data_IF_012948538129
#
_entry.id   IF_012948538129
#
_cell.length_a   1.000
_cell.length_b   1.000
_cell.length_c   1.000
_cell.angle_alpha   90.00
_cell.angle_beta   90.00
_cell.angle_gamma   90.00
#
_symmetry.space_group_name_H-M   'P 1'
#
loop_
_entity.id
_entity.type
_entity.pdbx_description
1 polymer ?
#
# COMPACT_ATOMS: atom_id res chain seq x y z
N UNK A 1 -7.31 -44.86 8.75
CA UNK A 1 -6.53 -42.79 8.29
C UNK A 1 -7.30 -41.97 9.47
N UNK A 2 -6.81 -41.56 10.68
CA UNK A 2 -6.79 -40.87 11.81
C UNK A 2 -7.26 -39.73 11.34
N UNK A 3 -8.76 -39.19 11.23
CA UNK A 3 -9.23 -37.92 11.42
C UNK A 3 -8.88 -37.22 12.44
N UNK A 4 -7.92 -36.76 13.04
CA UNK A 4 -7.68 -35.93 13.81
C UNK A 4 -8.59 -34.32 13.57
N UNK A 5 -9.33 -34.55 14.67
CA UNK A 5 -10.27 -33.65 14.84
C UNK A 5 -11.70 -33.27 13.47
N UNK A 6 -11.70 -34.30 12.33
CA UNK A 6 -12.60 -34.56 11.55
C UNK A 6 -12.31 -33.46 10.07
N UNK A 7 -11.18 -33.33 10.12
CA UNK A 7 -11.05 -31.47 8.81
C UNK A 7 -10.35 -32.86 8.12
N UNK A 8 -10.41 -32.77 7.04
CA UNK A 8 -9.26 -32.87 5.79
C UNK A 8 -7.75 -32.64 5.76
N UNK A 9 -7.26 -33.70 5.62
CA UNK A 9 -5.67 -33.21 5.24
C UNK A 9 -5.24 -32.05 4.63
N UNK A 10 -5.79 -31.50 3.89
CA UNK A 10 -5.62 -30.33 3.20
C UNK A 10 -6.26 -29.04 3.77
N UNK A 11 -6.91 -29.17 4.66
CA UNK A 11 -7.52 -27.83 5.78
C UNK A 11 -6.12 -27.69 6.72
N UNK A 12 -5.39 -28.56 7.31
CA UNK A 12 -4.76 -28.56 7.93
C UNK A 12 -3.30 -28.06 7.29
N UNK A 13 -3.23 -28.15 6.30
CA UNK A 13 -1.86 -27.39 5.01
C UNK A 13 -2.44 -25.57 5.47
N UNK A 14 -3.31 -25.38 4.89
CA UNK A 14 -3.69 -24.42 5.49
C UNK A 14 -3.63 -23.75 6.99
N UNK A 15 -4.11 -24.45 8.04
CA UNK A 15 -4.23 -24.11 9.40
C UNK A 15 -3.02 -23.65 9.90
N UNK A 16 -1.91 -24.93 9.17
CA UNK A 16 -0.40 -24.48 9.73
C UNK A 16 0.30 -23.69 9.19
N UNK A 17 0.04 -23.34 7.70
CA UNK A 17 1.17 -22.61 6.61
C UNK A 17 0.13 -20.78 7.42
N UNK A 18 -1.12 -20.61 7.59
CA UNK A 18 -1.43 -19.50 7.96
C UNK A 18 -1.40 -19.28 9.72
N UNK A 19 -1.44 -19.90 10.29
CA UNK A 19 -0.66 -19.88 11.93
C UNK A 19 -0.04 -18.73 12.29
N UNK A 20 1.63 -19.11 11.66
CA UNK A 20 2.53 -17.83 11.87
C UNK A 20 1.96 -16.73 11.65
N UNK A 21 1.24 -16.49 10.56
CA UNK A 21 1.23 -15.14 9.93
C UNK A 21 -0.03 -13.86 10.72
N UNK A 22 -1.18 -14.68 11.68
CA UNK A 22 -1.46 -14.51 12.20
C UNK A 22 -0.94 -13.55 13.61
N UNK A 23 0.23 -14.00 14.04
CA UNK A 23 1.08 -13.36 15.03
C UNK A 23 2.20 -12.49 14.36
N UNK A 24 2.20 -13.09 13.33
CA UNK A 24 3.47 -11.84 12.15
C UNK A 24 2.46 -10.58 12.02
N UNK A 25 1.11 -10.61 11.63
CA UNK A 25 0.48 -9.76 11.24
C UNK A 25 0.35 -8.58 12.77
N UNK A 26 -0.22 -9.51 14.06
CA UNK A 26 0.00 -8.63 15.14
C UNK A 26 0.77 -7.57 15.74
N UNK A 27 2.52 -8.68 15.32
CA UNK A 27 3.93 -7.92 15.14
C UNK A 27 4.34 -6.46 14.98
N UNK A 28 3.35 -7.11 13.46
CA UNK A 28 3.46 -6.00 12.29
C UNK A 28 2.82 -4.56 12.50
N UNK A 29 1.47 -4.72 13.25
CA UNK A 29 0.34 -4.12 13.84
C UNK A 29 1.12 -3.19 15.37
N UNK A 30 1.88 -3.86 16.11
CA UNK A 30 2.85 -2.80 17.16
C UNK A 30 3.58 -2.64 16.93
N UNK A 31 4.70 -2.86 15.48
CA UNK A 31 5.85 -2.50 15.73
C UNK A 31 5.95 -1.23 14.26
N UNK A 32 4.53 -1.33 13.42
CA UNK A 32 4.31 -0.33 12.61
C UNK A 32 3.95 0.77 13.30
N UNK A 33 4.64 2.12 13.18
CA UNK A 33 4.63 3.26 13.75
C UNK A 33 4.02 4.21 12.68
N UNK A 34 2.41 4.63 12.39
CA UNK A 34 1.94 5.51 11.17
C UNK A 34 2.62 6.69 11.44
N UNK A 35 3.37 6.82 11.72
CA UNK A 35 3.74 8.79 12.52
C UNK A 35 5.13 8.74 12.58
N UNK A 36 5.93 9.21 11.38
CA UNK A 36 7.57 9.69 11.46
C UNK A 36 8.05 10.31 13.69
N UNK A 37 7.10 10.73 13.95
CA UNK A 37 7.23 10.77 15.56
C UNK A 37 7.25 9.86 16.36
N UNK A 38 6.74 9.22 16.07
CA UNK A 38 6.33 7.44 17.24
C UNK A 38 7.24 6.81 16.44
N UNK A 39 7.69 6.58 15.44
CA UNK A 39 9.01 5.57 15.10
C UNK A 39 9.93 5.18 15.96
N UNK A 40 9.76 4.07 17.14
CA UNK A 40 11.01 4.12 18.10
C UNK A 40 11.89 3.33 17.33
N UNK A 41 12.21 2.76 15.92
CA UNK A 41 13.16 2.43 15.16
C UNK A 41 14.28 3.00 14.38
N UNK A 42 13.50 4.61 14.03
CA UNK A 42 14.40 5.24 13.73
C UNK A 42 15.25 6.51 14.41
N UNK A 43 15.97 6.96 14.51
CA UNK A 43 17.03 7.97 14.18
C UNK A 43 15.89 9.49 14.95
N UNK A 44 16.64 10.26 15.58
CA UNK A 44 16.09 11.23 16.26
C UNK A 44 16.47 12.29 14.94
N UNK A 45 17.89 12.41 14.17
CA UNK A 45 17.96 13.57 13.02
C UNK A 45 17.29 12.69 11.88
N UNK A 46 16.73 11.22 11.61
CA UNK A 46 16.02 10.93 10.03
C UNK A 46 14.79 11.31 10.36
N UNK A 47 14.20 11.52 11.77
CA UNK A 47 12.37 11.66 11.54
C UNK A 47 12.24 13.22 11.51
N UNK A 48 13.32 14.26 11.43
CA UNK A 48 13.17 15.63 11.65
C UNK A 48 13.60 15.87 9.99
N UNK A 49 14.27 15.06 9.16
CA UNK A 49 14.29 14.63 7.90
C UNK A 49 13.29 14.45 6.77
N UNK A 50 12.70 13.79 7.46
CA UNK A 50 11.32 12.71 7.01
C UNK A 50 10.24 13.83 7.28
N UNK A 51 9.92 14.09 8.23
CA UNK A 51 9.28 15.10 8.61
C UNK A 51 9.16 17.17 8.14
N UNK A 52 10.57 17.12 7.66
CA UNK A 52 10.66 18.41 6.65
C UNK A 52 10.30 17.83 5.53
N UNK A 53 10.36 16.33 5.12
CA UNK A 53 9.99 15.93 3.41
C UNK A 53 8.23 16.32 3.27
N UNK A 54 8.02 15.17 4.31
CA UNK A 54 6.23 15.25 4.60
C UNK A 54 5.69 16.65 4.35
N UNK A 55 6.53 17.84 4.93
CA UNK A 55 5.46 19.26 5.10
C UNK A 55 6.12 19.65 3.23
N UNK A 56 7.28 19.64 2.85
CA UNK A 56 7.32 19.80 1.64
C UNK A 56 6.79 19.32 0.56
N UNK A 57 6.26 18.08 0.83
CA UNK A 57 5.27 17.32 -0.20
C UNK A 57 3.79 17.89 -0.10
N UNK A 58 3.15 18.27 1.23
CA UNK A 58 2.16 18.63 1.73
C UNK A 58 1.95 19.95 0.82
N UNK A 59 3.49 20.78 0.47
CA UNK A 59 3.08 22.29 0.12
C UNK A 59 2.77 21.95 -1.06
N UNK A 60 3.79 21.03 -1.73
CA UNK A 60 3.91 20.59 -3.86
C UNK A 60 2.34 20.32 -4.24
N UNK A 61 1.87 19.23 -3.49
CA UNK A 61 0.73 18.47 -4.04
C UNK A 61 -0.82 19.49 -3.91
N UNK A 62 -0.15 21.06 -3.42
CA UNK A 62 -1.79 21.86 -3.63
C UNK A 62 -1.07 22.45 -5.06
N UNK A 63 0.09 23.13 -5.80
CA UNK A 63 0.25 23.77 -6.59
C UNK A 63 -0.01 23.04 -7.87
N UNK A 64 0.62 21.51 -8.20
CA UNK A 64 1.27 21.16 -9.29
C UNK A 64 -0.45 20.00 -9.66
N UNK A 65 -1.15 19.75 -8.81
CA UNK A 65 -2.69 19.45 -9.52
C UNK A 65 -3.58 20.30 -10.26
N UNK A 66 -3.40 21.31 -9.51
CA UNK A 66 -4.27 22.53 -9.83
C UNK A 66 -4.13 23.74 -11.43
N UNK A 67 -3.34 23.47 -11.58
CA UNK A 67 -2.53 23.91 -12.71
C UNK A 67 -3.32 24.16 -14.19
N UNK A 68 -4.15 22.79 -14.43
CA UNK A 68 -5.31 22.31 -15.40
C UNK A 68 -6.54 21.96 -14.85
N UNK A 69 -7.63 22.57 -14.35
CA UNK A 69 -9.21 22.43 -14.06
C UNK A 69 -9.74 22.07 -15.39
N UNK A 70 -9.53 20.50 -15.61
CA UNK A 70 -10.57 20.21 -16.81
C UNK A 70 -11.73 19.70 -15.95
N UNK A 71 -12.77 20.34 -16.08
CA UNK A 71 -13.94 19.28 -15.13
C UNK A 71 -13.79 17.94 -15.32
N UNK A 72 -14.35 17.27 -13.85
CA UNK A 72 -13.48 15.84 -13.10
C UNK A 72 -14.58 14.93 -14.33
N UNK A 73 -15.84 15.08 -14.59
CA UNK A 73 -16.28 14.27 -14.98
C UNK A 73 -15.60 14.03 -16.69
N UNK A 74 -14.91 14.86 -17.52
CA UNK A 74 -14.26 14.83 -18.39
C UNK A 74 -12.50 14.05 -18.31
N UNK A 75 -12.16 14.09 -16.75
CA UNK A 75 -11.24 13.84 -16.48
C UNK A 75 -10.97 12.25 -16.88
N UNK A 76 -12.21 11.41 -15.87
CA UNK A 76 -12.39 9.95 -16.20
C UNK A 76 -12.24 9.17 -17.59
N UNK A 77 -13.30 10.13 -17.91
CA UNK A 77 -13.71 9.59 -19.80
C UNK A 77 -12.05 10.07 -20.68
N UNK A 78 -11.62 10.64 -20.46
CA UNK A 78 -10.33 11.16 -21.57
C UNK A 78 -9.26 9.85 -21.38
N UNK A 79 -9.03 9.39 -20.30
CA UNK A 79 -7.86 8.21 -19.74
C UNK A 79 -8.56 6.98 -20.53
N UNK A 80 -9.75 6.73 -20.81
CA UNK A 80 -10.65 5.64 -21.71
C UNK A 80 -10.28 5.96 -23.07
N UNK A 81 -10.04 7.26 -23.52
CA UNK A 81 -10.24 7.19 -25.35
C UNK A 81 -8.61 7.33 -25.37
N UNK A 82 -7.94 7.64 -24.61
CA UNK A 82 -6.52 7.23 -24.90
C UNK A 82 -5.75 6.05 -25.83
N UNK A 83 -5.77 6.39 -26.95
CA UNK A 83 -4.90 5.06 -27.87
C UNK A 83 -3.54 4.71 -27.32
N UNK A 84 -3.01 5.51 -26.51
CA UNK A 84 -1.49 4.92 -25.96
C UNK A 84 -1.64 3.95 -24.54
N UNK A 85 -2.59 4.34 -24.04
CA UNK A 85 -2.71 3.58 -23.39
C UNK A 85 -3.08 1.61 -23.57
N UNK A 86 -3.41 1.50 -24.67
CA UNK A 86 -3.68 0.52 -25.05
C UNK A 86 -2.82 -0.27 -26.27
N UNK A 87 -1.99 0.60 -26.39
CA UNK A 87 -0.38 0.29 -27.24
C UNK A 87 0.27 0.01 -26.22
N UNK A 88 0.69 0.75 -24.71
CA UNK A 88 1.18 0.17 -23.56
C UNK A 88 1.47 -1.31 -23.25
N UNK A 89 -0.60 -1.44 -22.81
CA UNK A 89 -0.81 -2.60 -22.62
C UNK A 89 -0.81 -3.50 -23.32
N UNK A 90 -0.34 -3.50 -24.93
CA UNK A 90 -0.49 -4.54 -26.05
C UNK A 90 1.12 -5.14 -25.65
N UNK A 91 2.16 -3.67 -25.83
CA UNK A 91 3.89 -4.03 -25.45
C UNK A 91 3.97 -5.00 -23.88
N UNK A 92 3.34 -4.76 -23.42
CA UNK A 92 3.42 -5.42 -22.35
C UNK A 92 3.15 -6.49 -21.66
N UNK A 93 2.30 -7.20 -22.58
CA UNK A 93 1.78 -8.33 -22.95
C UNK A 93 2.41 -9.38 -23.99
#
# INVERSE_FOLDING_TARGET
>A
MKHVGGLKDWQWMFLLESAPIIPLGIVTWLFLDNIPNTVRWLKPSDQQTLTNCLLQDAGVSMNELTQNRIPSCQQIFCVFNDWRIYMYAIIAM
#
